data_IF_988124684247
#
_entry.id   IF_988124684247
#
_cell.length_a   1.000
_cell.length_b   1.000
_cell.length_c   1.000
_cell.angle_alpha   90.00
_cell.angle_beta   90.00
_cell.angle_gamma   90.00
#
_symmetry.space_group_name_H-M   'P 1'
#
loop_
_entity.id
_entity.type
_entity.pdbx_description
1 polymer ?
#
# COMPACT_ATOMS: atom_id res chain seq x y z
N UNK A 1 -4.67 -20.21 2.30
CA UNK A 1 -4.01 -19.66 1.23
C UNK A 1 -5.11 -18.05 2.03
N UNK A 2 -4.53 -17.06 2.60
CA UNK A 2 -5.94 -15.79 3.00
C UNK A 2 -5.43 -15.05 2.13
N UNK A 3 -6.44 -13.86 1.55
CA UNK A 3 -6.37 -13.13 0.33
C UNK A 3 -7.05 -11.57 1.22
N UNK A 4 -6.69 -10.66 1.55
CA UNK A 4 -7.09 -8.86 1.87
C UNK A 4 -6.81 -8.22 0.49
N UNK A 5 -8.56 -7.46 0.63
CA UNK A 5 -8.06 -5.72 -0.19
C UNK A 5 -7.62 -4.82 0.93
N UNK A 6 -6.75 -4.32 0.70
CA UNK A 6 -6.43 -3.48 1.61
C UNK A 6 -6.47 -2.17 1.05
N UNK A 7 -7.57 -1.00 1.92
CA UNK A 7 -6.88 0.26 1.49
C UNK A 7 -6.95 1.33 2.52
N UNK A 8 -6.24 2.80 2.29
CA UNK A 8 -6.07 3.35 3.36
C UNK A 8 -6.65 4.54 3.81
N UNK A 9 -7.67 4.97 2.58
CA UNK A 9 -8.88 5.96 3.16
C UNK A 9 -7.97 6.73 3.86
N UNK A 10 -8.85 7.63 5.22
CA UNK A 10 -7.86 8.86 6.21
C UNK A 10 -7.35 8.33 7.11
N UNK A 11 -6.55 7.25 6.60
CA UNK A 11 -6.27 6.80 7.80
C UNK A 11 -4.24 7.38 7.71
N UNK A 12 -4.02 7.40 8.75
CA UNK A 12 -2.69 7.77 9.34
C UNK A 12 -1.67 6.96 8.75
N UNK A 13 -0.38 6.89 8.15
CA UNK A 13 0.54 5.49 8.22
C UNK A 13 1.20 4.77 9.15
N UNK A 14 0.67 5.45 10.36
CA UNK A 14 0.88 4.68 11.84
C UNK A 14 -0.14 3.72 11.95
N UNK A 15 -1.32 3.82 11.69
CA UNK A 15 -2.98 3.04 11.81
C UNK A 15 -2.90 2.19 10.54
N UNK A 16 -2.57 2.56 9.66
CA UNK A 16 -2.49 1.69 8.32
C UNK A 16 -1.12 0.49 8.86
N UNK A 17 0.06 0.51 9.13
CA UNK A 17 1.23 -0.15 9.32
C UNK A 17 0.67 -1.21 10.54
N UNK A 18 0.10 -0.56 11.82
CA UNK A 18 -0.31 -1.61 13.04
C UNK A 18 -1.18 -2.58 12.79
N UNK A 19 -2.43 -1.91 11.08
CA UNK A 19 -2.65 -2.76 10.77
C UNK A 19 -2.84 -4.18 10.16
N UNK A 20 -1.59 -3.93 9.25
CA UNK A 20 -1.31 -4.73 8.58
C UNK A 20 -0.27 -5.44 9.39
N UNK A 21 -0.20 -5.55 10.62
CA UNK A 21 0.98 -5.96 11.73
C UNK A 21 -0.22 -6.82 12.69
N UNK A 22 -1.65 -6.59 12.62
CA UNK A 22 -2.72 -6.91 13.27
C UNK A 22 -2.75 -8.19 12.14
N UNK A 23 -2.63 -8.12 11.27
CA UNK A 23 -3.49 -9.24 10.24
C UNK A 23 -2.01 -10.33 9.95
N UNK A 24 -0.93 -9.48 9.94
CA UNK A 24 0.27 -10.95 10.25
C UNK A 24 0.53 -10.46 8.42
N UNK A 25 0.36 -9.61 7.68
CA UNK A 25 0.38 -9.08 6.56
C UNK A 25 1.41 -8.42 6.19
N UNK A 26 2.63 -9.81 5.18
CA UNK A 26 3.72 -9.66 5.04
C UNK A 26 4.00 -9.08 3.40
N UNK A 27 3.16 -9.18 2.81
CA UNK A 27 3.37 -8.56 1.23
C UNK A 27 1.80 -8.07 1.01
N UNK A 28 2.35 -6.98 0.46
CA UNK A 28 1.35 -6.04 -0.11
C UNK A 28 1.71 -5.59 -1.32
N UNK A 29 0.60 -5.93 -2.49
CA UNK A 29 0.27 -6.30 -3.50
C UNK A 29 -0.11 -4.78 -4.32
N UNK A 30 0.96 -4.09 -4.71
CA UNK A 30 0.30 -2.62 -4.72
C UNK A 30 -0.51 -2.47 -6.53
N UNK A 31 -1.76 -2.53 -6.34
CA UNK A 31 -2.32 -2.60 -8.04
C UNK A 31 -2.52 -1.03 -8.61
N UNK A 32 -2.06 0.19 -7.48
CA UNK A 32 -2.76 1.09 -7.67
C UNK A 32 -1.84 1.59 -9.30
N UNK A 33 -2.72 2.39 -9.70
CA UNK A 33 -1.99 2.63 -11.42
C UNK A 33 -1.63 4.13 -11.84
N UNK A 34 -2.25 5.13 -10.53
CA UNK A 34 -1.47 6.13 -10.28
C UNK A 34 -1.32 6.60 -8.92
N UNK A 35 0.09 6.34 -8.43
CA UNK A 35 0.76 6.12 -7.30
C UNK A 35 0.19 7.49 -6.25
N UNK A 36 -0.47 8.33 -6.47
CA UNK A 36 -0.62 9.83 -6.49
C UNK A 36 -2.26 10.06 -5.76
N UNK A 37 -2.34 10.47 -4.40
CA UNK A 37 -3.14 11.29 -4.07
C UNK A 37 -3.25 12.60 -3.85
N UNK A 38 -3.33 13.19 -4.28
CA UNK A 38 -3.09 14.78 -3.61
C UNK A 38 -3.85 15.01 -2.30
N UNK A 39 -4.53 14.63 -2.15
CA UNK A 39 -4.94 14.43 -0.34
C UNK A 39 -3.94 13.58 0.30
N UNK A 40 -3.28 13.17 -0.06
CA UNK A 40 -2.96 11.93 1.23
C UNK A 40 -1.25 11.70 0.40
N UNK A 41 -0.24 13.20 0.83
CA UNK A 41 0.96 12.93 0.34
C UNK A 41 2.35 11.86 0.90
N UNK A 42 2.09 10.76 1.71
CA UNK A 42 2.80 9.88 2.94
C UNK A 42 2.06 9.01 2.24
N UNK A 43 1.54 8.60 1.18
CA UNK A 43 1.17 7.57 0.27
C UNK A 43 1.17 7.64 -1.50
N UNK A 44 2.07 8.78 -1.51
CA UNK A 44 2.92 8.94 -2.79
C UNK A 44 3.85 7.85 -3.44
N UNK A 45 4.19 7.84 -4.55
CA UNK A 45 4.57 5.97 -4.80
C UNK A 45 5.82 6.22 -3.79
N UNK A 46 7.00 6.52 -4.10
CA UNK A 46 8.19 6.56 -3.59
C UNK A 46 8.37 6.63 -1.76
N UNK A 47 7.71 7.72 -1.49
CA UNK A 47 7.56 7.42 0.31
C UNK A 47 6.99 5.78 0.45
N UNK A 48 5.83 5.63 0.03
CA UNK A 48 5.13 4.19 0.61
C UNK A 48 6.07 3.13 0.58
N UNK A 49 6.92 2.89 -0.76
CA UNK A 49 7.67 1.70 -0.95
C UNK A 49 9.13 1.62 -0.35
N UNK A 50 9.20 2.99 0.41
CA UNK A 50 10.43 3.18 1.41
C UNK A 50 10.18 3.03 2.71
N UNK A 51 8.55 2.94 3.31
CA UNK A 51 8.20 2.88 4.24
C UNK A 51 8.05 1.46 4.95
N UNK A 52 7.18 1.06 3.86
CA UNK A 52 7.19 -0.94 3.86
C UNK A 52 8.77 -1.73 4.02
N UNK A 53 9.50 -1.52 3.13
CA UNK A 53 10.48 -2.04 3.11
C UNK A 53 11.68 -1.33 4.79
N UNK A 54 11.07 -0.29 4.92
CA UNK A 54 11.77 0.15 6.63
C UNK A 54 11.20 -0.75 7.58
N UNK A 55 10.32 -1.54 7.38
CA UNK A 55 8.81 -1.94 8.18
C UNK A 55 9.26 -3.82 7.80
N UNK A 56 10.15 -4.18 7.11
CA UNK A 56 10.40 -5.49 6.82
C UNK A 56 9.03 -6.12 5.73
N UNK A 57 7.86 -5.05 5.14
CA UNK A 57 6.93 -5.78 4.22
C UNK A 57 7.19 -5.51 3.21
N UNK A 58 7.05 -6.69 2.04
CA UNK A 58 7.49 -6.56 1.18
C UNK A 58 5.87 -5.61 -0.13
N UNK A 59 6.65 -5.17 -1.21
CA UNK A 59 5.79 -4.53 -2.14
C UNK A 59 6.04 -4.98 -3.42
N UNK A 60 5.09 -5.44 -3.80
CA UNK A 60 4.68 -6.13 -5.35
C UNK A 60 3.84 -4.71 -6.03
N UNK A 61 4.76 -3.87 -6.94
CA UNK A 61 4.05 -3.25 -8.18
C UNK A 61 3.58 -3.90 -8.96
N UNK A 62 2.49 -4.02 -8.88
CA UNK A 62 1.28 -5.00 -10.05
C UNK A 62 0.40 -3.65 -11.05
N UNK A 63 0.66 -2.15 -10.94
CA UNK A 63 -0.06 -1.25 -11.02
C UNK A 63 0.08 -1.72 -12.53
N UNK A 64 0.77 -1.96 -13.14
CA UNK A 64 1.01 -2.46 -14.56
C UNK A 64 0.58 -2.88 -15.28
N UNK A 65 0.13 -4.88 -14.65
CA UNK A 65 -0.60 -5.43 -15.11
C UNK A 65 -2.34 -5.47 -14.90
N UNK A 66 -2.32 -4.80 -13.91
CA UNK A 66 -3.96 -4.07 -13.62
C UNK A 66 -4.81 -2.96 -14.71
N UNK A 67 -4.13 -2.97 -15.42
CA UNK A 67 -4.98 -1.53 -16.36
C UNK A 67 -5.15 -0.55 -16.47
N UNK A 68 -4.47 0.10 -15.50
CA UNK A 68 -4.79 1.64 -15.05
C UNK A 68 -5.70 1.71 -14.24
N UNK A 69 -6.03 0.97 -13.25
CA UNK A 69 -7.15 1.19 -11.86
C UNK A 69 -7.13 2.19 -11.28
N UNK A 70 -7.25 3.65 -11.37
CA UNK A 70 -8.26 4.58 -11.03
C UNK A 70 -8.81 3.95 -9.48
N UNK A 71 -8.10 3.87 -8.54
CA UNK A 71 -9.19 3.55 -7.48
C UNK A 71 -8.44 4.69 -6.06
#
# INVERSE_FOLDING_TARGET
>A
MTLFSVGYATKTLEEFLKQLGHYNIDVIANVMSVPYSSAHHDYAGEPLQRILKSNELQNVYLGKETGNLLI
#
